data_IF_154649843270
#
_entry.id   IF_154649843270
#
_cell.length_a   1.000
_cell.length_b   1.000
_cell.length_c   1.000
_cell.angle_alpha   90.00
_cell.angle_beta   90.00
_cell.angle_gamma   90.00
#
_symmetry.space_group_name_H-M   'P 1'
#
loop_
_entity.id
_entity.type
_entity.pdbx_description
1 polymer ?
#
# COMPACT_ATOMS: atom_id res chain seq x y z
N UNK A 1 0.14 2.55 -6.87
CA UNK A 1 -0.65 2.66 -5.15
C UNK A 1 -1.90 2.41 -5.18
N UNK A 2 -1.72 1.14 -4.34
CA UNK A 2 -3.09 1.09 -3.22
C UNK A 2 -3.07 1.30 -2.19
N UNK A 3 -4.49 2.31 -1.83
CA UNK A 3 -5.16 2.92 -0.80
C UNK A 3 -6.26 2.24 -0.32
N UNK A 4 -6.18 1.71 1.11
CA UNK A 4 -6.92 1.25 1.56
C UNK A 4 -7.87 1.95 2.78
N UNK A 5 -9.01 2.19 2.76
CA UNK A 5 -9.43 3.24 4.07
C UNK A 5 -10.66 2.68 5.02
N UNK A 6 -10.25 2.69 6.02
CA UNK A 6 -10.94 2.11 7.12
C UNK A 6 -12.69 1.87 6.61
N UNK A 7 -13.53 0.73 6.91
CA UNK A 7 -15.11 1.06 5.82
C UNK A 7 -15.14 1.48 4.48
N UNK A 8 -14.29 1.67 4.02
CA UNK A 8 -14.76 1.88 2.55
C UNK A 8 -13.83 0.56 1.55
N UNK A 9 -14.37 0.78 0.61
CA UNK A 9 -13.64 0.06 -0.66
C UNK A 9 -12.37 0.22 -1.04
N UNK A 10 -11.43 0.15 -1.34
CA UNK A 10 -10.14 -0.25 -1.93
C UNK A 10 -10.16 0.82 -2.95
N UNK A 11 -9.26 1.36 -2.74
CA UNK A 11 -8.94 2.28 -3.82
C UNK A 11 -7.32 2.67 -4.72
N UNK A 12 -7.49 2.40 -6.10
CA UNK A 12 -6.13 2.45 -6.79
C UNK A 12 -5.61 4.32 -7.10
N UNK A 13 -4.16 4.75 -7.19
CA UNK A 13 -4.12 6.09 -7.48
C UNK A 13 -4.36 6.30 -9.40
N UNK A 14 -4.30 5.40 -9.89
CA UNK A 14 -4.06 5.27 -11.22
C UNK A 14 -4.81 3.87 -11.75
N UNK A 15 -6.02 4.27 -12.17
CA UNK A 15 -7.10 2.32 -13.33
C UNK A 15 -7.57 2.52 -12.34
N UNK A 16 -8.59 0.97 -12.64
CA UNK A 16 -8.67 0.12 -11.90
C UNK A 16 -8.22 -0.93 -10.52
N UNK A 17 -8.66 -0.74 -9.77
CA UNK A 17 -8.63 -1.87 -8.57
C UNK A 17 -7.51 -3.13 -9.82
N UNK A 18 -6.87 -3.75 -9.49
CA UNK A 18 -5.93 -4.61 -9.89
C UNK A 18 -6.72 -5.99 -9.45
N UNK A 19 -7.64 -7.11 -10.51
CA UNK A 19 -8.01 -8.15 -10.24
C UNK A 19 -7.22 -9.19 -9.44
N UNK A 20 -7.60 -9.65 -8.86
CA UNK A 20 -7.82 -10.63 -7.44
C UNK A 20 -6.81 -10.07 -6.42
N UNK A 21 -6.65 -8.11 -5.91
CA UNK A 21 -6.20 -8.01 -4.97
C UNK A 21 -7.09 -8.40 -3.87
N UNK A 22 -7.12 -9.06 -2.62
CA UNK A 22 -7.76 -9.13 -1.54
C UNK A 22 -7.03 -8.55 -0.13
N UNK A 23 -8.10 -7.91 0.54
CA UNK A 23 -7.88 -7.25 1.81
C UNK A 23 -9.00 -7.21 3.03
N UNK A 24 -8.45 -7.31 3.93
CA UNK A 24 -9.18 -7.63 5.55
C UNK A 24 -8.88 -6.28 6.44
N UNK A 25 -9.87 -5.95 7.24
CA UNK A 25 -9.78 -5.06 8.01
C UNK A 25 -10.40 -5.20 9.31
N UNK A 26 -9.65 -4.93 10.58
CA UNK A 26 -10.15 -5.55 11.71
C UNK A 26 -9.85 -4.37 12.87
N UNK A 27 -10.77 -3.73 13.43
CA UNK A 27 -10.80 -3.04 14.69
C UNK A 27 -10.04 -3.63 16.05
N UNK A 28 -9.15 -2.59 16.64
CA UNK A 28 -8.35 -3.40 17.75
C UNK A 28 -8.54 -1.90 18.76
N UNK A 29 -7.86 -2.39 20.16
CA UNK A 29 -8.24 -1.55 21.08
C UNK A 29 -7.64 -0.22 20.90
N UNK A 30 -6.23 -0.39 20.71
CA UNK A 30 -5.73 1.18 20.18
C UNK A 30 -5.01 1.37 18.62
N UNK A 31 -6.13 0.96 17.47
CA UNK A 31 -6.59 0.76 16.53
C UNK A 31 -6.44 0.04 15.33
N UNK A 32 -6.15 0.24 14.18
CA UNK A 32 -6.41 -1.12 13.45
C UNK A 32 -5.56 -2.02 12.30
N UNK A 33 -5.76 -3.60 12.57
CA UNK A 33 -5.13 -4.13 11.55
C UNK A 33 -5.85 -4.38 9.90
N UNK A 34 -4.77 -4.53 9.19
CA UNK A 34 -4.76 -4.47 7.76
C UNK A 34 -4.23 -5.81 7.32
N UNK A 35 -4.81 -6.29 6.81
CA UNK A 35 -3.95 -7.43 5.94
C UNK A 35 -4.11 -7.28 4.63
N UNK A 36 -3.30 -7.34 3.68
CA UNK A 36 -3.62 -7.81 1.99
C UNK A 36 -2.73 -8.54 1.12
N UNK A 37 -3.55 -9.14 -0.03
CA UNK A 37 -2.85 -9.88 -0.77
C UNK A 37 -2.64 -9.32 -1.98
N UNK A 38 -1.56 -9.12 -2.32
CA UNK A 38 -1.59 -8.88 -3.95
C UNK A 38 -0.63 -9.70 -4.84
N UNK A 39 -1.46 -10.47 -5.80
CA UNK A 39 -1.30 -11.23 -6.76
C UNK A 39 -0.15 -11.14 -7.32
N UNK A 40 1.04 -11.89 -7.56
CA UNK A 40 2.47 -10.97 -9.00
C UNK A 40 1.29 -10.83 -10.22
N UNK A 41 0.42 -11.40 -10.67
CA UNK A 41 -0.32 -11.52 -11.81
C UNK A 41 -0.95 -10.14 -12.02
N UNK A 42 -1.52 -9.31 -10.95
CA UNK A 42 -1.67 -8.03 -10.70
C UNK A 42 -1.09 -7.25 -11.11
N UNK A 43 0.67 -7.19 -11.18
CA UNK A 43 1.82 -6.20 -11.71
C UNK A 43 2.45 -6.86 -13.18
N UNK A 44 1.55 -7.47 -13.96
CA UNK A 44 2.08 -8.49 -15.17
C UNK A 44 3.40 -9.39 -14.83
N UNK A 45 3.37 -10.23 -13.70
CA UNK A 45 4.15 -10.60 -13.39
C UNK A 45 3.66 -12.42 -13.25
N UNK A 46 4.38 -13.27 -13.63
CA UNK A 46 4.12 -14.79 -13.52
C UNK A 46 5.02 -15.44 -12.09
N UNK A 47 5.73 -14.34 -11.25
CA UNK A 47 6.29 -15.40 -10.57
C UNK A 47 6.91 -13.58 -9.59
N UNK A 48 7.67 -14.04 -8.23
CA UNK A 48 7.83 -13.09 -7.43
C UNK A 48 9.36 -12.47 -8.20
N UNK A 49 9.99 -11.38 -8.44
CA UNK A 49 11.59 -11.05 -8.55
C UNK A 49 11.83 -11.42 -7.14
N UNK A 50 13.35 -11.53 -6.58
CA UNK A 50 14.10 -11.69 -5.73
C UNK A 50 14.36 -10.63 -4.76
N UNK A 51 14.32 -9.12 -5.77
CA UNK A 51 14.18 -7.72 -4.99
C UNK A 51 13.04 -7.04 -6.13
N UNK A 52 12.06 -6.24 -4.83
CA UNK A 52 11.15 -5.32 -5.68
C UNK A 52 11.74 -3.74 -4.84
N UNK A 53 10.77 -2.71 -5.54
CA UNK A 53 10.11 -1.34 -4.86
C UNK A 53 9.34 -1.90 -4.02
N UNK A 54 9.39 -1.02 -2.84
CA UNK A 54 7.80 -1.32 -1.73
C UNK A 54 8.22 0.00 -0.83
N UNK A 55 6.73 0.76 -0.58
CA UNK A 55 6.87 1.55 0.47
C UNK A 55 5.31 1.70 1.08
N UNK A 56 5.56 1.34 2.32
CA UNK A 56 3.88 1.42 3.18
C UNK A 56 3.58 3.13 3.73
N UNK A 57 2.70 3.67 3.58
CA UNK A 57 1.92 4.67 4.09
C UNK A 57 0.97 4.69 5.46
N UNK A 58 0.88 5.18 5.94
CA UNK A 58 0.08 5.48 6.87
C UNK A 58 -0.25 6.76 7.18
N UNK A 59 -1.82 7.03 6.49
CA UNK A 59 -2.22 8.47 6.24
C UNK A 59 -3.37 8.56 7.53
N UNK A 60 -3.07 10.05 8.28
CA UNK A 60 -3.98 10.46 8.87
C UNK A 60 -4.79 11.10 8.89
N UNK A 61 -6.24 10.80 8.68
CA UNK A 61 -7.39 11.89 8.36
C UNK A 61 -8.76 11.90 9.03
N UNK A 62 -8.99 12.98 10.24
CA UNK A 62 -9.68 13.22 11.18
C UNK A 62 -11.18 13.68 10.36
N UNK A 63 -10.77 14.30 9.61
CA UNK A 63 -11.75 15.42 8.59
C UNK A 63 -11.91 15.01 7.11
N UNK A 64 -11.73 16.30 6.66
CA UNK A 64 -11.57 16.33 5.02
C UNK A 64 -10.50 16.28 4.39
N UNK A 65 -9.01 16.66 5.22
CA UNK A 65 -8.04 16.44 4.55
C UNK A 65 -6.71 15.82 5.39
N UNK A 66 -5.31 15.10 4.62
CA UNK A 66 -4.80 14.57 5.78
C UNK A 66 -3.91 15.30 6.87
N UNK A 67 -3.99 15.11 7.91
CA UNK A 67 -2.99 16.20 8.77
C UNK A 67 -2.01 15.03 9.01
N UNK A 68 -1.16 14.16 9.06
CA UNK A 68 -0.32 13.51 9.41
C UNK A 68 -0.04 12.34 8.37
N UNK A 69 1.07 12.42 8.58
CA UNK A 69 1.29 10.90 7.66
C UNK A 69 3.06 10.65 7.95
N UNK A 70 2.77 8.85 8.23
CA UNK A 70 4.34 8.12 7.78
C UNK A 70 4.66 6.95 7.08
N UNK A 71 5.47 7.21 6.36
CA UNK A 71 5.88 6.42 5.38
C UNK A 71 7.40 5.26 5.87
N UNK A 72 7.27 4.27 5.39
CA UNK A 72 8.28 3.26 5.79
C UNK A 72 9.78 3.60 5.19
N UNK A 73 9.80 3.74 3.57
CA UNK A 73 11.42 4.34 3.79
C UNK A 73 11.27 5.68 2.64
N UNK A 74 10.16 6.33 2.12
CA UNK A 74 10.51 7.73 1.64
C UNK A 74 10.51 8.50 2.45
N UNK A 75 10.73 9.90 2.66
CA UNK A 75 11.31 10.94 3.78
C UNK A 75 10.67 12.12 2.71
N UNK A 76 9.73 11.99 1.16
CA UNK A 76 9.09 12.80 0.52
C UNK A 76 7.62 12.46 0.43
N UNK A 77 6.95 13.21 0.04
CA UNK A 77 5.50 12.81 0.28
C UNK A 77 5.29 13.17 -1.51
N UNK A 78 6.37 12.25 -1.99
CA UNK A 78 6.15 11.74 -3.60
C UNK A 78 6.32 10.41 -3.87
N UNK A 79 5.90 9.48 -3.41
CA UNK A 79 6.33 8.20 -3.93
C UNK A 79 5.64 7.66 -4.69
N UNK A 80 4.14 8.43 -4.51
CA UNK A 80 2.67 8.33 -5.45
C UNK A 80 3.14 8.43 -6.69
N UNK A 81 4.14 9.34 -6.81
CA UNK A 81 4.00 8.90 -8.48
C UNK A 81 5.66 9.09 -9.04
N UNK A 82 6.68 8.83 -7.54
CA UNK A 82 8.49 8.58 -7.92
C UNK A 82 8.60 7.02 -7.28
N UNK A 83 8.78 5.97 -8.55
CA UNK A 83 9.00 4.87 -7.95
C UNK A 83 10.75 4.36 -7.23
N UNK A 84 11.18 5.13 -7.83
CA UNK A 84 12.40 5.44 -7.55
C UNK A 84 12.69 6.14 -5.69
N UNK A 85 11.41 6.34 -4.71
CA UNK A 85 11.45 6.58 -3.55
C UNK A 85 10.76 5.40 -2.75
N UNK A 86 11.17 4.87 -3.48
CA UNK A 86 10.33 3.02 -2.73
C UNK A 86 11.76 2.91 -2.10
N UNK A 87 11.81 1.61 -1.08
CA UNK A 87 12.94 1.07 -0.54
C UNK A 87 12.80 -0.06 -1.30
N UNK A 88 14.25 -0.82 -1.39
CA UNK A 88 13.91 -2.18 -1.92
C UNK A 88 13.88 -3.60 -1.05
N UNK A 89 13.08 -4.17 -1.23
CA UNK A 89 12.45 -5.54 -0.61
C UNK A 89 13.48 -6.77 -1.15
N UNK A 90 13.98 -7.42 -0.21
CA UNK A 90 14.09 -8.77 -0.80
C UNK A 90 13.25 -9.97 -0.30
N UNK A 91 12.85 -10.88 -1.14
CA UNK A 91 12.09 -12.01 -1.05
C UNK A 91 13.26 -13.01 -0.08
N UNK A 92 13.33 -13.22 1.10
CA UNK A 92 13.77 -14.49 1.71
C UNK A 92 12.91 -16.05 1.56
N UNK A 93 13.83 -16.41 1.91
CA UNK A 93 13.38 -17.86 2.10
C UNK A 93 13.28 -18.41 3.61
#
# INVERSE_FOLDING_TARGET
>A
MIRLNLGQKMTVHRGEPADGIEWAEMDGPDGYRIEVGIPWTSMGLESPRPFFGLDIHVNDNDLDRRESKLSWYSRRDNAYQTPSAFGTVAIAE
#
